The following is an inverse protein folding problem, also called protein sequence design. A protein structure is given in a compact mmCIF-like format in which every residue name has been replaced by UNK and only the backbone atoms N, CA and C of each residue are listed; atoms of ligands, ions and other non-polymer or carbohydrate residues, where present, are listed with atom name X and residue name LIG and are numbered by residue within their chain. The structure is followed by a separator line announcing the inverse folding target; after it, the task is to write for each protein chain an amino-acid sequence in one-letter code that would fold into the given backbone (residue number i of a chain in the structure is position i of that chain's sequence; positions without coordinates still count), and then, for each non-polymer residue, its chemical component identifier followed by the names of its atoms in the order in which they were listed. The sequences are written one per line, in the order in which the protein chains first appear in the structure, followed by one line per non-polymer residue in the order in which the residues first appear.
data_IF_372469590960
#
_entry.id   IF_372469590960
#
_cell.length_a   1.000
_cell.length_b   1.000
_cell.length_c   1.000
_cell.angle_alpha   90.00
_cell.angle_beta   90.00
_cell.angle_gamma   90.00
#
_symmetry.space_group_name_H-M   'P 1'
#
loop_
_entity.id
_entity.type
_entity.pdbx_description
1 polymer ?
#
# COMPACT_ATOMS: atom_id res chain seq x y z
N UNK A 1 13.40 10.75 8.93
CA UNK A 1 13.04 9.54 8.24
C UNK A 1 12.12 9.48 7.08
N UNK A 2 12.43 9.15 6.07
CA UNK A 2 12.32 9.60 4.84
C UNK A 2 10.86 8.77 4.74
N UNK A 3 9.86 9.49 4.96
CA UNK A 3 8.54 9.20 4.86
C UNK A 3 7.65 8.44 3.43
N UNK A 4 8.42 7.94 2.41
CA UNK A 4 8.67 7.99 1.22
C UNK A 4 7.31 6.90 1.11
N UNK A 5 6.72 6.02 1.86
CA UNK A 5 5.22 5.25 2.03
C UNK A 5 4.09 7.05 1.96
N UNK A 6 4.07 7.15 3.14
CA UNK A 6 3.34 8.67 3.32
C UNK A 6 2.85 9.14 2.14
N UNK A 7 4.22 10.07 1.59
CA UNK A 7 4.04 10.73 0.68
C UNK A 7 4.18 10.14 -0.79
N UNK A 8 4.14 8.80 -1.22
CA UNK A 8 3.89 8.08 -2.21
C UNK A 8 1.86 7.79 -1.86
N UNK A 9 1.62 7.76 -1.24
CA UNK A 9 -0.15 8.12 -1.06
C UNK A 9 -0.70 9.00 -0.95
N UNK A 10 0.00 9.93 0.02
CA UNK A 10 -0.54 11.28 -0.29
C UNK A 10 -0.99 11.79 -1.92
N UNK A 11 0.03 11.41 -2.64
CA UNK A 11 -0.02 12.07 -3.90
C UNK A 11 -0.86 11.52 -4.64
N UNK A 12 -1.46 10.07 -4.28
CA UNK A 12 -2.49 9.20 -4.76
C UNK A 12 -3.93 9.63 -4.41
N UNK A 13 -3.74 10.35 -3.34
CA UNK A 13 -5.13 10.75 -2.34
C UNK A 13 -6.58 10.88 -3.38
N UNK A 14 -6.57 11.62 -4.77
CA UNK A 14 -7.11 11.59 -5.45
C UNK A 14 -7.91 10.23 -5.51
N UNK A 15 -6.76 9.50 -6.19
CA UNK A 15 -7.35 8.25 -6.90
C UNK A 15 -7.40 7.30 -5.27
N UNK A 16 -7.20 7.32 -4.13
CA UNK A 16 -7.74 6.56 -3.18
C UNK A 16 -9.33 6.72 -3.05
N UNK A 17 -9.26 7.85 -2.74
CA UNK A 17 -10.64 8.44 -2.41
C UNK A 17 -11.73 7.89 -3.86
N UNK A 18 -11.06 8.38 -5.18
CA UNK A 18 -12.08 7.36 -5.90
C UNK A 18 -12.99 6.27 -6.37
N UNK A 19 -11.69 5.21 -5.40
CA UNK A 19 -11.70 4.04 -5.42
C UNK A 19 -12.41 3.58 -3.79
N UNK A 20 -12.62 4.54 -3.34
CA UNK A 20 -13.22 4.35 -2.16
C UNK A 20 -12.63 3.59 -0.99
N UNK A 21 -11.17 4.11 -1.07
CA UNK A 21 -9.86 3.48 -0.55
C UNK A 21 -9.57 4.50 1.21
N UNK A 22 -10.09 3.58 2.41
CA UNK A 22 -9.18 4.31 3.41
C UNK A 22 -7.75 4.36 3.77
N UNK A 23 -7.90 4.74 3.65
CA UNK A 23 -5.91 4.82 4.45
C UNK A 23 -5.60 5.48 5.63
N UNK A 24 -5.21 4.11 6.53
CA UNK A 24 -4.29 4.31 8.17
C UNK A 24 -3.36 3.95 8.40
N UNK A 25 -2.33 4.91 8.54
CA UNK A 25 -0.80 4.87 8.85
C UNK A 25 -0.62 3.94 9.98
N UNK A 26 0.23 2.90 9.95
CA UNK A 26 0.69 2.74 11.49
C UNK A 26 1.75 3.61 12.03
N UNK A 27 1.78 3.25 13.27
CA UNK A 27 2.63 3.96 14.19
C UNK A 27 3.91 3.51 13.89
N UNK A 28 4.99 3.46 13.87
CA UNK A 28 6.60 3.26 13.69
C UNK A 28 6.61 2.58 14.31
N UNK A 29 7.28 0.80 14.23
CA UNK A 29 7.31 -0.44 15.10
C UNK A 29 8.52 -0.95 14.26
N UNK A 30 9.38 -0.96 16.19
CA UNK A 30 10.35 -1.90 15.54
C UNK A 30 11.29 -0.89 14.25
N UNK A 31 11.03 -0.12 13.97
CA UNK A 31 11.95 1.05 12.55
C UNK A 31 10.75 0.82 11.32
N UNK A 32 10.33 -0.35 11.22
CA UNK A 32 8.76 -0.42 10.49
C UNK A 32 8.03 0.47 10.49
N UNK A 33 7.55 1.01 8.79
CA UNK A 33 6.14 1.54 8.91
C UNK A 33 5.48 1.22 8.07
N UNK A 34 4.72 1.67 8.25
CA UNK A 34 3.17 1.06 7.20
C UNK A 34 2.07 1.91 6.99
N UNK A 35 1.07 1.48 5.95
CA UNK A 35 -0.40 2.09 5.99
C UNK A 35 -1.33 0.92 5.69
N UNK A 36 -2.37 0.94 6.38
CA UNK A 36 -3.19 -0.14 6.23
C UNK A 36 -4.19 0.06 5.38
N UNK A 37 -4.88 -0.27 3.86
CA UNK A 37 -5.64 0.33 2.94
C UNK A 37 -6.85 -0.81 2.94
N UNK A 38 -8.21 -0.19 3.02
CA UNK A 38 -9.20 -0.44 3.04
C UNK A 38 -10.56 -0.19 2.33
N UNK A 39 -11.07 -0.88 1.60
CA UNK A 39 -12.06 -0.39 0.99
C UNK A 39 -13.31 -1.37 1.17
N UNK A 40 -14.69 -1.15 0.23
CA UNK A 40 -15.64 -2.27 -0.20
C UNK A 40 -14.85 -3.68 -0.43
N UNK A 41 -14.10 -3.88 -1.02
CA UNK A 41 -13.69 -4.82 -1.78
C UNK A 41 -12.50 -5.91 -1.33
N UNK A 42 -11.53 -5.15 -0.47
CA UNK A 42 -10.41 -5.38 -0.03
C UNK A 42 -9.89 -4.83 1.00
N UNK A 43 -9.06 -5.74 1.96
CA UNK A 43 -8.88 -5.08 3.33
C UNK A 43 -6.72 -5.73 2.95
N UNK A 44 -6.35 -4.94 3.41
CA UNK A 44 -4.74 -5.18 3.10
C UNK A 44 -3.58 -4.12 4.18
N UNK A 45 -2.65 -3.93 3.52
CA UNK A 45 -1.45 -3.01 4.06
C UNK A 45 -0.45 -3.37 3.26
N UNK A 46 0.17 -2.33 3.27
CA UNK A 46 1.80 -1.74 2.88
C UNK A 46 2.74 -1.67 3.94
N UNK A 47 3.48 -2.33 3.68
CA UNK A 47 4.60 -2.28 5.29
C UNK A 47 6.31 -2.17 4.34
N UNK A 48 7.39 -1.46 4.77
CA UNK A 48 7.83 -0.93 4.99
C UNK A 48 9.04 -1.72 5.79
N UNK A 49 10.28 -1.98 5.04
CA UNK A 49 11.07 -3.19 6.19
C UNK A 49 12.44 -2.71 5.91
N UNK A 50 12.75 -1.52 6.84
CA UNK A 50 14.14 -1.16 6.76
C UNK A 50 15.54 -1.87 6.51
N UNK A 51 15.17 -2.75 7.31
CA UNK A 51 16.24 -3.47 7.76
C UNK A 51 16.51 -4.31 5.97
N UNK A 52 16.12 -4.46 5.33
CA UNK A 52 16.30 -5.00 4.23
C UNK A 52 16.09 -4.22 2.85
N UNK A 53 15.32 -2.72 3.35
CA UNK A 53 14.70 -1.75 2.15
C UNK A 53 13.58 -1.95 1.23
N UNK A 54 13.20 -3.10 1.32
CA UNK A 54 12.06 -3.26 1.09
C UNK A 54 10.39 -3.08 1.66
N UNK A 55 9.54 -3.07 0.71
CA UNK A 55 8.41 -2.75 0.83
C UNK A 55 7.51 -4.01 0.41
N UNK A 56 6.38 -4.76 1.48
CA UNK A 56 5.67 -5.62 1.61
C UNK A 56 4.39 -5.57 1.25
N UNK A 57 3.67 -5.97 0.55
CA UNK A 57 2.13 -5.73 -0.41
C UNK A 57 1.18 -6.95 0.23
N UNK A 58 0.42 -6.86 1.17
CA UNK A 58 -0.51 -8.00 1.45
C UNK A 58 -2.23 -7.56 1.53
N UNK A 59 -2.90 -8.14 0.38
CA UNK A 59 -3.83 -7.73 0.03
C UNK A 59 -5.00 -9.10 0.18
N UNK A 60 -6.21 -8.75 0.84
CA UNK A 60 -6.91 -9.96 0.76
C UNK A 60 -8.68 -9.81 0.57
N UNK A 61 -9.74 -10.41 -0.42
CA UNK A 61 -10.97 -9.99 -0.61
C UNK A 61 -11.78 -10.00 0.20
N UNK A 62 -12.30 -9.03 0.77
CA UNK A 62 -13.61 -8.85 1.48
C UNK A 62 -14.69 -10.14 1.20
N UNK A 63 -14.95 -10.53 0.15
CA UNK A 63 -16.13 -11.04 -0.03
C UNK A 63 -15.67 -12.79 -0.44
N UNK A 64 -14.44 -12.78 -0.30
CA UNK A 64 -14.19 -14.51 -0.18
C UNK A 64 -13.08 -14.80 1.12
N UNK A 65 -11.97 -13.59 1.20
CA UNK A 65 -11.48 -13.78 2.13
C UNK A 65 -9.65 -14.29 1.15
N UNK A 66 -9.98 -14.76 0.57
CA UNK A 66 -8.34 -15.12 -0.23
C UNK A 66 -7.39 -14.02 -0.38
N UNK A 67 -6.28 -14.31 -0.70
CA UNK A 67 -5.12 -12.86 -0.77
C UNK A 67 -5.29 -13.00 -2.47
N UNK A 68 -5.58 -11.77 -2.50
CA UNK A 68 -5.35 -10.93 -3.77
C UNK A 68 -3.92 -10.57 -4.02
N UNK A 69 -2.95 -10.44 -3.05
CA UNK A 69 -1.77 -9.91 -3.59
C UNK A 69 -1.26 -10.08 -2.11
N UNK A 70 0.23 -10.92 -2.27
CA UNK A 70 0.98 -10.91 -1.62
C UNK A 70 2.80 -11.13 -2.29
N UNK A 71 3.41 -9.94 -2.02
CA UNK A 71 4.58 -9.37 -2.94
C UNK A 71 5.18 -8.64 -1.92
N UNK A 72 6.72 -9.05 -2.41
CA UNK A 72 7.66 -7.97 -1.63
C UNK A 72 8.74 -7.25 -2.64
N UNK A 73 8.43 -6.08 -2.84
CA UNK A 73 9.40 -4.83 -3.71
C UNK A 73 10.32 -4.01 -2.95
N UNK A 74 11.54 -3.91 -3.98
CA UNK A 74 12.54 -2.71 -3.29
C UNK A 74 12.13 -1.76 -4.52
N UNK A 75 12.13 -0.36 -3.90
CA UNK A 75 11.82 1.00 -4.28
C UNK A 75 12.82 2.12 -4.31
N UNK A 76 13.33 2.65 -4.87
CA UNK A 76 14.57 3.73 -4.70
C UNK A 76 14.39 5.02 -4.97
N UNK A 77 12.99 5.20 -5.67
CA UNK A 77 12.64 6.85 -5.52
C UNK A 77 10.80 6.35 -5.11
N UNK A 78 10.47 7.77 -4.27
CA UNK A 78 8.85 7.33 -4.04
C UNK A 78 8.19 7.62 -5.51
N UNK A 79 8.31 8.03 -6.31
CA UNK A 79 7.69 8.54 -7.66
C UNK A 79 7.79 6.39 -8.39
N UNK A 80 8.60 5.71 -7.91
CA UNK A 80 8.35 4.75 -9.00
C UNK A 80 7.29 3.89 -7.67
N UNK A 81 6.99 4.05 -6.16
CA UNK A 81 6.57 3.61 -5.28
C UNK A 81 5.10 4.02 -5.99
N UNK A 82 4.81 5.42 -6.03
CA UNK A 82 3.63 6.08 -6.12
C UNK A 82 3.42 5.76 -7.52
N UNK A 83 3.75 5.73 -8.69
CA UNK A 83 3.54 4.72 -9.99
C UNK A 83 2.83 3.14 -9.47
N UNK A 84 3.66 2.42 -8.76
CA UNK A 84 3.41 0.93 -8.40
C UNK A 84 1.67 0.48 -7.67
N UNK A 85 2.06 1.96 -6.97
CA UNK A 85 0.62 1.39 -6.26
C UNK A 85 -0.56 2.00 -7.11
N UNK A 86 0.01 3.20 -8.02
CA UNK A 86 -1.18 3.48 -8.85
C UNK A 86 -2.05 1.73 -9.43
N UNK A 87 -0.76 1.21 -10.22
CA UNK A 87 -0.75 0.37 -10.96
C UNK A 87 -1.70 -0.59 -10.04
N UNK A 88 -1.18 -1.12 -8.96
CA UNK A 88 -1.74 -1.82 -8.44
C UNK A 88 -3.14 -1.76 -7.82
N UNK A 89 -3.72 -0.44 -7.81
CA UNK A 89 -4.93 -0.20 -7.50
C UNK A 89 -5.74 0.26 -8.53
N UNK A 90 -5.31 0.41 -9.58
CA UNK A 90 -6.15 0.45 -11.22
C UNK A 90 -6.07 -0.69 -11.44
N UNK A 91 -5.43 -1.63 -11.67
CA UNK A 91 -5.59 -3.27 -12.71
C UNK A 91 -5.90 -4.12 -12.03
N UNK A 92 -5.34 -4.28 -10.18
CA UNK A 92 -6.08 -5.38 -9.69
C UNK A 92 -6.65 -5.11 -8.39
N UNK A 93 -6.35 -4.35 -7.75
CA UNK A 93 -7.81 -4.04 -6.47
C UNK A 93 -9.18 -3.50 -6.48
N UNK A 94 -9.40 -2.95 -8.24
CA UNK A 94 -10.57 -2.22 -8.36
C UNK A 94 -11.43 -2.88 -9.51
N UNK A 95 -11.12 -4.52 -9.59
CA UNK A 95 -11.87 -5.34 -10.44
C UNK A 95 -12.92 -6.05 -9.05
#
# INVERSE_FOLDING_TARGET
MNNMLKDALEVKDELLVRYGIKVSFRAPCYGSCGADLESSQYVGGITYWPEKSLFEFQFNSCKSGDVIILDTKEFHAKEELAAFIEDLITTQLSR
#
